data_IF_634652301637
#
_entry.id   IF_634652301637
#
_cell.length_a   1.000
_cell.length_b   1.000
_cell.length_c   1.000
_cell.angle_alpha   90.00
_cell.angle_beta   90.00
_cell.angle_gamma   90.00
#
_symmetry.space_group_name_H-M   'P 1'
#
loop_
_entity.id
_entity.type
_entity.pdbx_description
1 polymer ?
#
# COMPACT_ATOMS: atom_id res chain seq x y z
N UNK A 1 -39.88 27.31 22.00
CA UNK A 1 -38.67 26.46 22.02
C UNK A 1 -38.20 25.33 21.47
N UNK A 2 -38.37 25.68 20.25
CA UNK A 2 -37.49 24.42 19.22
C UNK A 2 -35.77 24.26 19.11
N UNK A 3 -35.46 22.77 19.81
CA UNK A 3 -34.03 22.62 20.09
C UNK A 3 -34.06 21.97 19.00
N UNK A 4 -33.03 22.77 17.67
CA UNK A 4 -32.71 22.33 16.27
C UNK A 4 -31.56 21.36 16.88
N UNK A 5 -31.89 20.19 16.32
CA UNK A 5 -30.30 18.95 16.43
C UNK A 5 -29.74 19.21 15.53
N UNK A 6 -28.42 19.90 15.46
CA UNK A 6 -27.71 20.29 14.43
C UNK A 6 -27.17 18.66 13.75
N UNK A 7 -27.48 18.28 12.72
CA UNK A 7 -26.58 16.80 12.62
C UNK A 7 -24.69 17.22 12.21
N UNK A 8 -24.28 16.87 13.33
CA UNK A 8 -22.70 16.32 13.52
C UNK A 8 -22.33 15.88 12.87
N UNK A 9 -21.37 16.41 11.80
CA UNK A 9 -20.34 16.17 10.52
C UNK A 9 -19.74 15.38 11.44
N UNK A 10 -20.01 13.49 11.51
CA UNK A 10 -19.06 12.90 11.69
C UNK A 10 -17.74 13.44 10.88
N UNK A 11 -16.65 13.61 11.46
CA UNK A 11 -15.17 13.50 10.85
C UNK A 11 -14.67 11.85 10.59
N UNK A 12 -15.43 11.55 9.55
CA UNK A 12 -14.56 10.36 9.21
C UNK A 12 -12.98 10.45 8.64
N UNK A 13 -12.03 10.26 8.62
CA UNK A 13 -11.30 10.67 8.44
C UNK A 13 -10.02 11.27 9.19
N UNK A 14 -9.05 10.44 10.06
CA UNK A 14 -7.74 10.91 10.83
C UNK A 14 -6.95 10.22 11.08
N UNK A 15 -5.98 9.51 10.54
CA UNK A 15 -4.85 8.71 10.18
C UNK A 15 -4.15 8.21 9.22
N UNK A 16 -5.43 6.91 8.20
CA UNK A 16 -4.73 6.51 7.83
C UNK A 16 -4.66 7.24 5.97
N UNK A 17 -4.69 8.68 5.17
CA UNK A 17 -4.34 8.99 4.75
C UNK A 17 -2.77 9.69 4.92
N UNK A 18 -2.77 9.96 6.61
CA UNK A 18 -1.36 10.65 6.78
C UNK A 18 -0.30 9.49 6.71
N UNK A 19 -0.78 7.93 6.73
CA UNK A 19 0.14 6.79 6.53
C UNK A 19 0.92 6.66 5.54
N UNK A 20 -0.24 7.20 4.08
CA UNK A 20 0.15 6.99 3.15
C UNK A 20 0.67 8.03 1.98
N UNK A 21 0.25 9.51 2.61
CA UNK A 21 0.17 10.61 2.14
C UNK A 21 1.19 11.27 2.76
N UNK A 22 1.41 11.17 3.89
CA UNK A 22 2.64 12.00 4.44
C UNK A 22 1.80 13.20 5.07
N UNK A 23 0.15 13.33 4.81
CA UNK A 23 -0.45 14.28 5.38
C UNK A 23 -2.08 14.16 5.27
N UNK A 24 -3.04 14.60 6.06
CA UNK A 24 -4.36 14.18 5.65
C UNK A 24 -4.67 14.77 4.32
N UNK A 25 -5.73 14.39 3.81
CA UNK A 25 -5.88 13.95 2.38
C UNK A 25 -7.43 14.64 2.10
N UNK A 26 -8.06 15.98 1.60
CA UNK A 26 -9.24 16.27 1.46
C UNK A 26 -10.35 15.38 1.11
N UNK A 27 -11.41 15.32 1.19
CA UNK A 27 -12.93 14.23 0.20
C UNK A 27 -12.00 14.87 -0.96
N UNK A 28 -12.61 13.99 -1.52
CA UNK A 28 -12.17 14.23 -3.79
C UNK A 28 -10.88 14.54 -4.26
N UNK A 29 -9.65 14.75 -3.01
CA UNK A 29 -8.42 15.18 -3.62
C UNK A 29 -7.84 13.45 -4.10
N UNK A 30 -7.25 13.71 -4.70
CA UNK A 30 -6.13 12.62 -5.75
C UNK A 30 -4.56 12.44 -4.56
N UNK A 31 -4.95 11.34 -4.13
CA UNK A 31 -3.47 11.16 -3.58
C UNK A 31 -2.32 9.82 -4.01
N UNK A 32 -1.35 10.13 -4.00
CA UNK A 32 -0.54 9.20 -4.47
C UNK A 32 0.75 8.63 -4.07
N UNK A 33 1.22 7.81 -3.52
CA UNK A 33 2.56 7.18 -2.88
C UNK A 33 3.24 6.65 -3.69
N UNK A 34 4.35 6.37 -3.99
CA UNK A 34 5.40 4.93 -3.88
C UNK A 34 6.32 5.02 -2.84
N UNK A 35 6.67 3.55 -2.82
CA UNK A 35 7.25 3.09 -1.77
C UNK A 35 8.16 2.03 -1.70
N UNK A 36 9.20 1.66 -2.30
CA UNK A 36 10.13 0.70 -2.60
C UNK A 36 10.92 0.00 -1.03
N UNK A 37 11.09 -1.08 -1.27
CA UNK A 37 11.72 -2.24 -0.08
C UNK A 37 13.10 -2.82 -1.70
N UNK A 38 14.06 -2.82 -1.14
CA UNK A 38 14.97 -3.24 -1.82
C UNK A 38 16.18 -4.04 -0.72
N UNK A 39 16.33 -5.50 -0.91
CA UNK A 39 17.20 -6.25 0.26
C UNK A 39 18.64 -6.21 -1.14
N UNK A 40 19.18 -5.77 0.10
CA UNK A 40 21.05 -6.50 -0.14
C UNK A 40 21.24 -7.82 -0.24
N UNK A 41 22.24 -8.04 -0.90
CA UNK A 41 23.02 -9.88 -0.50
C UNK A 41 23.17 -9.94 0.83
N UNK A 42 23.85 -9.02 1.45
CA UNK A 42 24.45 -9.25 3.27
C UNK A 42 23.27 -9.58 3.84
N UNK A 43 22.06 -8.06 3.40
CA UNK A 43 20.75 -8.79 4.18
C UNK A 43 20.24 -10.10 4.31
N UNK A 44 20.21 -10.40 3.20
CA UNK A 44 19.64 -12.15 2.46
C UNK A 44 20.45 -12.91 2.97
N UNK A 45 21.48 -12.92 3.03
CA UNK A 45 22.85 -13.81 3.87
C UNK A 45 22.21 -13.80 5.55
N UNK A 46 22.57 -12.68 5.92
CA UNK A 46 21.48 -12.89 7.22
C UNK A 46 20.44 -12.99 7.49
N UNK A 47 19.42 -12.96 6.83
CA UNK A 47 18.01 -13.50 6.70
C UNK A 47 17.79 -14.85 5.89
N UNK A 48 18.44 -16.10 6.43
CA UNK A 48 18.53 -16.95 5.24
C UNK A 48 17.11 -17.56 5.28
N UNK A 49 15.73 -17.12 5.74
CA UNK A 49 15.06 -17.93 5.60
C UNK A 49 13.76 -16.34 5.23
N UNK A 50 14.04 -15.27 4.68
CA UNK A 50 13.54 -14.52 3.91
C UNK A 50 13.55 -14.37 2.59
N UNK A 51 12.38 -15.07 1.87
CA UNK A 51 12.26 -15.76 0.75
C UNK A 51 12.10 -14.33 0.03
N UNK A 52 11.77 -12.81 0.12
CA UNK A 52 11.28 -11.60 -0.59
C UNK A 52 12.47 -10.89 -0.82
N UNK A 53 12.95 -10.92 -1.59
CA UNK A 53 13.90 -9.90 -2.06
C UNK A 53 13.79 -8.47 -2.50
N UNK A 54 12.59 -8.20 -2.82
CA UNK A 54 11.72 -6.54 -3.57
C UNK A 54 10.48 -6.59 -3.31
N UNK A 55 10.31 -5.36 -2.79
CA UNK A 55 9.27 -4.95 -2.64
C UNK A 55 8.52 -3.66 -3.18
N UNK A 56 8.05 -3.59 -3.95
CA UNK A 56 7.13 -2.09 -4.84
C UNK A 56 5.80 -2.06 -4.67
N UNK A 57 5.33 -1.18 -3.84
CA UNK A 57 4.39 -0.57 -3.36
C UNK A 57 3.86 0.61 -4.01
N UNK A 58 2.35 1.22 -4.52
CA UNK A 58 2.04 1.87 -5.39
C UNK A 58 0.91 2.43 -4.18
N UNK A 59 0.60 3.28 -3.67
CA UNK A 59 -1.12 3.45 -3.06
C UNK A 59 -1.32 4.59 -3.84
N UNK A 60 -2.65 4.51 -3.91
CA UNK A 60 -3.18 5.60 -4.75
C UNK A 60 -4.66 6.28 -4.16
N UNK A 61 -5.00 7.02 -4.28
CA UNK A 61 -6.98 7.36 -3.94
C UNK A 61 -7.21 8.36 -4.86
N UNK A 62 -8.82 7.73 -4.95
CA UNK A 62 -9.34 8.92 -6.91
C UNK A 62 -9.89 9.56 -6.65
N UNK A 63 -9.97 10.39 -7.12
CA UNK A 63 -10.82 11.63 -7.26
C UNK A 63 -12.31 11.56 -7.19
N UNK A 64 -13.11 12.01 -5.88
CA UNK A 64 -14.24 12.10 -6.30
C UNK A 64 -15.12 11.55 -4.71
N UNK A 65 -16.81 12.26 -5.05
CA UNK A 65 -17.64 11.90 -3.38
C UNK A 65 -17.36 10.20 -3.31
N UNK A 66 -17.35 9.80 -1.98
CA UNK A 66 -17.41 8.41 -1.61
C UNK A 66 -15.94 7.27 -2.34
N UNK A 67 -15.08 8.00 -2.39
CA UNK A 67 -13.79 6.92 -2.42
C UNK A 67 -13.14 7.34 -1.24
N UNK A 68 -13.21 6.96 -0.12
CA UNK A 68 -12.49 6.79 0.90
C UNK A 68 -11.48 5.82 1.02
N UNK A 69 -11.13 4.82 0.21
CA UNK A 69 -10.47 4.01 0.23
C UNK A 69 -8.95 4.29 -0.71
N UNK A 70 -8.08 3.40 -0.32
CA UNK A 70 -6.91 3.57 -1.17
C UNK A 70 -6.42 2.63 -1.82
N UNK A 71 -6.26 2.53 -3.05
CA UNK A 71 -5.70 1.62 -4.29
C UNK A 71 -4.72 1.16 -3.42
N UNK A 72 -3.87 0.09 -3.30
CA UNK A 72 -2.41 -0.24 -2.86
C UNK A 72 -2.00 -1.30 -3.72
N UNK A 73 -1.46 -1.16 -5.05
CA UNK A 73 -1.05 -2.12 -5.78
C UNK A 73 0.01 -2.64 -4.92
N UNK A 74 0.39 -3.86 -5.34
CA UNK A 74 2.32 -4.02 -4.42
C UNK A 74 2.48 -4.96 -5.63
N UNK A 75 4.11 -5.22 -6.00
CA UNK A 75 4.51 -6.43 -6.34
C UNK A 75 5.77 -7.13 -5.60
N UNK A 76 5.98 -8.14 -5.41
CA UNK A 76 7.14 -9.18 -4.62
C UNK A 76 7.59 -9.63 -5.54
N UNK A 77 9.00 -9.40 -5.19
CA UNK A 77 9.85 -10.49 -6.05
C UNK A 77 10.44 -11.50 -5.53
N UNK A 78 10.82 -13.07 -5.59
CA UNK A 78 10.89 -14.00 -4.64
C UNK A 78 12.34 -14.43 -4.98
N UNK A 79 13.21 -15.05 -4.07
CA UNK A 79 14.39 -15.45 -4.50
C UNK A 79 14.26 -16.50 -5.41
N UNK A 80 15.11 -16.89 -6.62
CA UNK A 80 14.71 -17.95 -7.37
C UNK A 80 13.82 -18.45 -8.36
N UNK A 81 12.86 -17.06 -7.93
CA UNK A 81 11.80 -16.91 -8.45
C UNK A 81 11.82 -15.84 -10.08
N UNK A 82 11.87 -16.37 -11.50
CA UNK A 82 11.55 -14.90 -12.51
C UNK A 82 10.20 -14.82 -11.94
N UNK A 83 10.36 -12.89 -12.37
CA UNK A 83 9.33 -12.04 -12.62
C UNK A 83 8.50 -11.57 -11.39
N UNK A 84 8.30 -10.72 -11.53
CA UNK A 84 7.49 -10.31 -10.22
C UNK A 84 6.00 -10.71 -9.79
N UNK A 85 5.83 -10.79 -8.58
CA UNK A 85 4.15 -11.52 -8.49
C UNK A 85 3.73 -9.86 -7.85
N UNK A 86 1.95 -10.35 -8.31
CA UNK A 86 1.49 -9.19 -8.11
C UNK A 86 0.37 -9.23 -7.06
N UNK A 87 0.30 -8.15 -6.33
CA UNK A 87 -0.72 -8.35 -4.84
C UNK A 87 -1.87 -6.82 -5.10
N UNK A 88 -2.46 -6.86 -5.75
CA UNK A 88 -3.32 -5.48 -6.09
C UNK A 88 -4.17 -5.71 -4.45
N UNK A 89 -4.52 -4.17 -4.01
CA UNK A 89 -5.20 -4.39 -2.90
C UNK A 89 -5.91 -3.35 -2.25
N UNK A 90 -6.83 -3.15 -1.58
CA UNK A 90 -7.39 -2.14 -1.25
C UNK A 90 -7.61 -1.90 0.18
N UNK A 91 -7.06 -0.41 0.91
CA UNK A 91 -6.81 -0.65 2.00
C UNK A 91 -8.15 0.70 2.60
N UNK A 92 -8.39 0.59 3.98
CA UNK A 92 -9.05 1.35 5.01
C UNK A 92 -9.13 1.97 5.96
N UNK A 93 -9.04 3.25 6.52
CA UNK A 93 -8.71 3.64 7.63
C UNK A 93 -9.69 2.96 8.96
N UNK A 94 -9.74 2.50 9.72
CA UNK A 94 -9.95 2.24 10.70
C UNK A 94 -9.83 3.03 12.42
N UNK A 95 -11.47 3.26 12.45
CA UNK A 95 -11.70 4.02 13.42
C UNK A 95 -10.33 3.86 14.88
N UNK A 96 -9.97 4.87 15.37
CA UNK A 96 -9.31 4.71 16.72
C UNK A 96 -7.66 4.27 16.28
N UNK A 97 -7.18 3.30 15.03
CA UNK A 97 -6.10 2.71 14.78
C UNK A 97 -4.90 3.63 13.91
N UNK A 98 -3.68 3.61 14.04
CA UNK A 98 -2.55 3.98 13.33
C UNK A 98 -2.65 3.14 12.17
N UNK A 99 -2.77 2.19 11.90
CA UNK A 99 -3.11 1.18 10.73
C UNK A 99 -3.87 1.58 9.84
N UNK A 100 -3.97 1.35 8.70
CA UNK A 100 -4.84 0.69 7.57
C UNK A 100 -5.29 -0.66 7.45
N UNK A 101 -6.01 -1.04 7.82
CA UNK A 101 -6.62 -2.75 7.33
C UNK A 101 -7.07 -2.76 5.79
N UNK A 102 -6.06 -3.42 5.11
CA UNK A 102 -6.14 -3.83 3.99
C UNK A 102 -6.32 -5.42 3.57
N UNK A 103 -7.17 -5.42 1.99
CA UNK A 103 -7.41 -6.83 1.41
C UNK A 103 -6.54 -6.87 0.50
N UNK A 104 -5.71 -8.01 -0.29
CA UNK A 104 -5.59 -8.09 -1.27
C UNK A 104 -6.65 -8.62 -1.86
N UNK A 105 -6.62 -8.18 -3.39
CA UNK A 105 -8.27 -8.58 -4.12
C UNK A 105 -8.07 -10.29 -4.41
N UNK A 106 -9.02 -10.42 -5.03
CA UNK A 106 -9.66 -11.60 -5.48
C UNK A 106 -9.96 -12.88 -3.99
N UNK A 107 -10.12 -12.17 -2.94
CA UNK A 107 -10.11 -13.35 -1.47
C UNK A 107 -8.86 -13.48 -1.30
N UNK A 108 -7.64 -13.13 -1.60
CA UNK A 108 -5.89 -13.24 -1.63
C UNK A 108 -5.49 -12.78 0.12
N UNK A 109 -6.37 -13.02 1.27
CA UNK A 109 -6.06 -12.64 2.45
C UNK A 109 -6.27 -11.09 2.82
N UNK A 110 -5.39 -10.97 4.33
CA UNK A 110 -5.38 -9.43 4.84
C UNK A 110 -4.43 -8.77 4.99
N UNK A 111 -3.48 -8.18 5.30
CA UNK A 111 -2.58 -7.52 5.49
C UNK A 111 -2.63 -5.98 6.16
N UNK A 112 -1.88 -5.15 6.87
CA UNK A 112 -1.72 -3.70 7.24
C UNK A 112 -0.94 -3.20 6.83
N UNK A 113 -0.87 -1.70 6.77
CA UNK A 113 -0.47 -1.17 6.62
C UNK A 113 -0.51 0.25 7.02
N UNK A 114 1.00 0.89 8.23
CA UNK A 114 1.27 1.19 9.03
C UNK A 114 2.42 2.65 9.17
N UNK A 115 2.40 3.61 9.33
CA UNK A 115 3.41 4.47 9.36
C UNK A 115 4.92 4.22 9.96
N UNK A 116 6.13 4.28 9.50
CA UNK A 116 7.19 4.57 10.05
C UNK A 116 8.24 5.57 9.97
N UNK A 117 7.74 6.73 10.60
CA UNK A 117 8.28 7.98 10.99
C UNK A 117 7.71 8.84 9.64
N UNK A 118 8.23 9.84 8.82
CA UNK A 118 7.41 10.86 8.02
C UNK A 118 7.71 9.88 6.86
N UNK A 119 8.51 9.24 6.18
CA UNK A 119 9.09 8.99 4.51
C UNK A 119 8.98 7.16 4.39
N UNK A 120 8.74 6.28 5.62
CA UNK A 120 8.65 5.00 5.27
C UNK A 120 7.34 4.86 5.90
N UNK A 121 6.92 3.47 5.42
CA UNK A 121 5.63 2.37 5.99
C UNK A 121 6.06 1.49 6.52
N UNK A 122 5.18 0.46 6.75
CA UNK A 122 5.53 -1.05 7.29
C UNK A 122 4.09 -1.88 7.07
N UNK A 123 4.64 -2.56 6.10
CA UNK A 123 3.52 -3.64 5.07
C UNK A 123 3.51 -5.17 6.22
N UNK A 124 2.70 -5.57 7.03
CA UNK A 124 2.35 -6.58 7.96
C UNK A 124 1.59 -7.29 6.96
N UNK A 125 2.16 -8.30 6.37
CA UNK A 125 1.66 -9.49 6.06
C UNK A 125 1.71 -11.17 6.99
N UNK A 126 1.81 -10.68 7.97
CA UNK A 126 1.63 -12.01 9.07
C UNK A 126 0.57 -12.68 9.20
N UNK A 127 -0.87 -12.31 8.73
CA UNK A 127 -1.97 -12.83 8.28
C UNK A 127 -1.86 -13.70 7.40
N UNK A 128 -0.89 -13.80 6.00
CA UNK A 128 -0.90 -14.97 4.81
C UNK A 128 -2.03 -13.72 4.25
N UNK A 129 -0.76 -13.67 2.72
CA UNK A 129 -1.92 -13.04 1.73
C UNK A 129 -1.40 -14.26 0.24
N UNK A 130 -2.06 -14.23 -0.68
CA UNK A 130 -1.84 -14.91 -1.75
C UNK A 130 -2.10 -13.99 -3.21
N UNK A 131 -1.97 -14.33 -4.11
CA UNK A 131 -2.17 -13.71 -5.45
C UNK A 131 -3.93 -13.95 -5.84
N UNK A 132 -4.22 -13.26 -6.73
CA UNK A 132 -5.64 -13.79 -7.45
C UNK A 132 -5.66 -14.61 -8.28
N UNK A 133 -4.34 -15.22 -9.12
CA UNK A 133 -4.65 -16.39 -9.49
C UNK A 133 -4.63 -17.81 -8.92
N UNK A 134 -4.25 -17.74 -7.24
CA UNK A 134 -4.58 -18.62 -6.51
C UNK A 134 -3.36 -19.29 -6.05
N UNK A 135 -2.57 -19.50 -7.59
CA UNK A 135 -1.46 -20.38 -7.58
C UNK A 135 -0.09 -19.47 -7.66
N UNK A 136 0.75 -19.56 -6.86
CA UNK A 136 1.96 -18.65 -6.88
C UNK A 136 2.75 -19.66 -7.83
N UNK A 137 3.84 -19.28 -8.62
CA UNK A 137 5.00 -20.46 -9.01
C UNK A 137 5.31 -20.96 -7.91
N UNK A 138 5.74 -22.12 -8.60
CA UNK A 138 6.24 -23.55 -7.64
C UNK A 138 7.84 -22.62 -6.90
N UNK A 139 7.08 -22.71 -5.60
CA UNK A 139 8.36 -22.26 -5.10
C UNK A 139 8.74 -20.24 -4.79
N UNK A 140 7.36 -20.06 -4.90
CA UNK A 140 7.34 -18.73 -4.51
C UNK A 140 6.36 -18.97 -3.36
N UNK A 141 6.63 -17.98 -2.43
CA UNK A 141 5.91 -18.20 -0.95
C UNK A 141 6.95 -17.42 -0.12
N UNK A 142 5.95 -17.14 0.64
CA UNK A 142 6.90 -16.29 2.31
C UNK A 142 7.65 -17.26 3.30
N UNK A 143 8.53 -16.65 3.48
CA UNK A 143 9.50 -17.63 4.44
C UNK A 143 8.93 -16.91 6.12
N UNK A 144 10.01 -17.83 6.70
CA UNK A 144 9.84 -17.17 8.14
C UNK A 144 9.87 -15.83 8.61
N UNK A 145 10.93 -15.26 7.74
CA UNK A 145 11.53 -13.68 7.96
C UNK A 145 10.46 -12.80 7.20
N UNK A 146 9.79 -13.39 6.43
CA UNK A 146 8.87 -12.47 5.35
C UNK A 146 7.48 -12.25 5.84
N UNK A 147 7.27 -11.62 7.07
CA UNK A 147 6.31 -10.90 8.21
C UNK A 147 5.76 -8.94 7.58
N UNK A 148 6.97 -8.68 8.28
CA UNK A 148 6.89 -7.10 8.21
C UNK A 148 7.77 -6.46 7.71
N UNK A 149 7.37 -5.83 6.35
CA UNK A 149 8.10 -5.30 5.39
C UNK A 149 8.11 -3.37 5.85
N UNK A 150 9.48 -3.01 5.97
CA UNK A 150 9.43 -1.08 5.96
C UNK A 150 10.06 -0.85 5.03
N UNK A 151 9.01 -0.49 4.22
CA UNK A 151 9.46 0.49 2.65
C UNK A 151 9.46 1.83 3.02
N UNK A 152 10.56 2.36 2.15
CA UNK A 152 10.89 3.73 1.70
C UNK A 152 10.21 4.50 0.77
N UNK A 153 9.49 5.72 0.92
CA UNK A 153 9.20 6.15 0.42
C UNK A 153 9.72 6.84 -1.17
N UNK A 154 10.23 6.78 -2.44
CA UNK A 154 10.91 7.04 -3.48
C UNK A 154 9.88 7.85 -4.25
N UNK A 155 10.74 8.46 -5.62
CA UNK A 155 9.77 8.88 -6.71
C UNK A 155 9.03 7.67 -7.15
N UNK A 156 7.72 8.56 -7.96
CA UNK A 156 6.87 8.05 -8.63
C UNK A 156 7.26 6.81 -9.60
N UNK A 157 8.11 7.37 -10.49
CA UNK A 157 8.54 6.42 -11.21
C UNK A 157 9.11 5.10 -11.35
N UNK A 158 9.27 4.87 -9.91
CA UNK A 158 9.95 3.45 -9.36
C UNK A 158 8.19 2.67 -9.47
N UNK A 159 7.30 3.29 -9.70
CA UNK A 159 6.07 2.89 -9.71
C UNK A 159 5.68 2.33 -10.78
N UNK A 160 5.85 3.16 -12.08
CA UNK A 160 5.52 2.92 -12.92
C UNK A 160 4.73 2.00 -13.57
N UNK A 161 5.32 0.70 -13.54
CA UNK A 161 4.40 -0.60 -13.95
C UNK A 161 3.51 -1.24 -13.09
N UNK A 162 3.36 -0.36 -11.67
CA UNK A 162 2.13 -0.37 -11.03
C UNK A 162 0.85 0.00 -11.23
N UNK A 163 1.00 1.15 -12.34
CA UNK A 163 0.08 1.96 -12.87
C UNK A 163 -0.80 1.43 -13.53
N UNK A 164 -1.86 0.31 -14.07
CA UNK A 164 -2.47 -0.59 -14.51
C UNK A 164 -3.55 -0.10 -15.40
N UNK A 165 -3.78 0.97 -14.48
CA UNK A 165 -5.13 1.83 -14.89
C UNK A 165 -4.54 3.22 -15.64
N UNK A 166 -4.75 2.89 -17.07
CA UNK A 166 -4.38 4.12 -18.14
C UNK A 166 -4.88 4.99 -17.89
N UNK A 167 -6.27 5.21 -17.58
CA UNK A 167 -6.59 6.84 -17.16
C UNK A 167 -5.96 7.07 -16.10
N UNK A 168 -5.88 6.20 -14.59
CA UNK A 168 -5.44 6.84 -14.02
C UNK A 168 -3.56 7.55 -13.75
N UNK A 169 -2.74 6.96 -14.75
CA UNK A 169 -1.94 6.64 -14.89
C UNK A 169 -1.08 7.80 -15.01
N UNK A 170 -1.41 8.69 -16.21
CA UNK A 170 -0.81 9.94 -16.40
C UNK A 170 -1.41 11.11 -15.18
N UNK A 171 -2.52 11.31 -14.37
CA UNK A 171 -3.05 11.76 -13.41
C UNK A 171 -2.20 11.91 -11.76
N UNK A 172 -1.95 10.31 -12.06
CA UNK A 172 -1.04 10.29 -10.76
C UNK A 172 0.58 10.74 -11.20
N UNK A 173 1.18 10.33 -12.17
CA UNK A 173 2.38 10.60 -12.83
C UNK A 173 2.39 12.76 -12.26
N UNK A 174 1.47 13.22 -13.04
CA UNK A 174 0.90 14.85 -12.61
C UNK A 174 0.83 15.26 -11.28
N UNK A 175 0.37 14.44 -10.48
CA UNK A 175 -0.13 14.78 -9.18
C UNK A 175 1.28 14.51 -8.46
N UNK A 176 1.84 13.95 -8.52
CA UNK A 176 3.04 13.41 -7.95
C UNK A 176 4.67 14.63 -8.61
N UNK A 177 4.55 14.91 -9.91
CA UNK A 177 5.81 15.74 -10.44
C UNK A 177 4.94 17.48 -9.89
N UNK A 178 4.09 17.56 -9.52
CA UNK A 178 3.26 19.27 -9.39
C UNK A 178 3.57 19.49 -7.76
N UNK A 179 5.06 18.45 -7.18
CA UNK A 179 4.86 18.83 -5.68
C UNK A 179 6.47 19.61 -5.39
N UNK A 180 6.68 20.69 -6.07
CA UNK A 180 8.02 21.58 -6.45
C UNK A 180 7.44 22.97 -5.83
#
# INVERSE_FOLDING_TARGET
>A
MGVVLSPQAVSAGGGGDEVLYGRPLPQGELGVACFVRHYDRAHLAAHPEQRVTDMVALAYRQEGPGTPESVFNMTLRFRNIPGDQQFPGVCQSVAGSPRLACGVECDGGSFAVSGRGETSILVDISGGISSCDGEMPAGAGFGRDDKIFRLDRTDIAACRDLMWDDEMRPRLLERAGGSR
#
